data_IF_113979053870
#
_entry.id   IF_113979053870
#
_cell.length_a   1.000
_cell.length_b   1.000
_cell.length_c   1.000
_cell.angle_alpha   90.00
_cell.angle_beta   90.00
_cell.angle_gamma   90.00
#
_symmetry.space_group_name_H-M   'P 1'
#
loop_
_entity.id
_entity.type
_entity.pdbx_description
1 polymer ?
#
# COMPACT_ATOMS: atom_id res chain seq x y z
N UNK A 1 18.41 -4.82 -20.73
CA UNK A 1 17.28 -4.87 -19.74
C UNK A 1 18.00 -5.10 -18.49
N UNK A 2 18.66 -6.13 -18.01
CA UNK A 2 18.93 -6.43 -17.10
C UNK A 2 20.18 -5.49 -15.77
N UNK A 3 20.53 -4.55 -16.32
CA UNK A 3 21.29 -3.54 -15.80
C UNK A 3 20.38 -2.59 -15.24
N UNK A 4 19.07 -2.32 -15.50
CA UNK A 4 17.98 -1.27 -14.58
C UNK A 4 17.37 -2.19 -13.78
N UNK A 5 17.26 -3.88 -13.99
CA UNK A 5 16.71 -4.35 -12.68
C UNK A 5 17.22 -3.81 -11.14
N UNK A 6 18.32 -3.52 -10.66
CA UNK A 6 18.41 -3.49 -9.15
C UNK A 6 18.13 -1.78 -8.94
N UNK A 7 17.82 -1.04 -9.90
CA UNK A 7 17.54 0.44 -9.55
C UNK A 7 16.23 -0.04 -9.59
N UNK A 8 15.27 -0.65 -10.09
CA UNK A 8 13.63 -0.98 -9.96
C UNK A 8 13.57 -1.64 -8.35
N UNK A 9 14.36 -2.67 -8.43
CA UNK A 9 14.31 -3.29 -6.73
C UNK A 9 14.63 -2.18 -5.54
N UNK A 10 15.98 -1.41 -5.58
CA UNK A 10 16.03 -0.02 -4.83
C UNK A 10 15.24 0.70 -4.79
N UNK A 11 14.22 1.49 -5.86
CA UNK A 11 12.49 1.86 -5.48
C UNK A 11 11.66 1.57 -5.23
N UNK A 12 11.69 0.28 -5.33
CA UNK A 12 10.81 -0.94 -4.58
C UNK A 12 11.25 -0.65 -3.14
N UNK A 13 12.06 -1.43 -2.51
CA UNK A 13 12.52 -1.18 -0.98
C UNK A 13 12.17 0.03 -0.62
N UNK A 14 12.26 1.18 -1.54
CA UNK A 14 12.02 2.57 -0.60
C UNK A 14 10.78 2.50 -0.78
N UNK A 15 10.05 2.33 -1.75
CA UNK A 15 8.34 2.35 -1.84
C UNK A 15 7.81 1.42 -0.45
N UNK A 16 8.46 0.37 0.17
CA UNK A 16 7.95 -0.19 0.98
C UNK A 16 8.49 0.33 2.39
N UNK A 17 9.28 0.58 2.17
CA UNK A 17 9.58 1.92 3.76
C UNK A 17 8.73 2.81 3.41
N UNK A 18 8.26 3.88 2.86
CA UNK A 18 7.13 4.64 2.71
C UNK A 18 6.10 4.03 2.48
N UNK A 19 5.56 2.90 2.22
CA UNK A 19 4.26 2.49 2.51
C UNK A 19 3.97 1.64 4.44
N UNK A 20 5.18 1.15 5.03
CA UNK A 20 4.91 0.92 6.25
C UNK A 20 5.06 2.34 6.95
N UNK A 21 5.72 2.93 6.90
CA UNK A 21 5.66 5.11 7.06
C UNK A 21 4.39 5.38 7.09
N UNK A 22 3.79 5.46 6.05
CA UNK A 22 2.02 5.54 5.68
C UNK A 22 1.51 4.76 6.67
N UNK A 23 1.36 3.62 6.55
CA UNK A 23 0.32 2.76 7.56
C UNK A 23 0.07 3.44 9.27
N UNK A 24 1.69 2.67 9.42
CA UNK A 24 1.73 3.70 10.94
C UNK A 24 1.51 4.86 11.21
N UNK A 25 1.56 6.22 10.32
CA UNK A 25 0.72 7.45 10.44
C UNK A 25 -0.65 7.46 10.34
N UNK A 26 -0.98 6.64 9.47
CA UNK A 26 -2.81 6.05 9.26
C UNK A 26 -3.54 5.32 10.72
N UNK A 27 -2.75 4.54 11.30
CA UNK A 27 -3.09 3.94 11.97
C UNK A 27 -3.69 4.75 13.17
N UNK A 28 -5.41 4.06 13.55
CA UNK A 28 -6.43 4.69 14.26
C UNK A 28 -6.17 4.06 15.73
N UNK A 29 -5.68 2.71 15.78
CA UNK A 29 -5.79 2.35 17.02
C UNK A 29 -6.52 0.72 16.87
N UNK A 30 -7.58 0.30 16.05
CA UNK A 30 -8.39 -0.78 15.96
C UNK A 30 -7.24 -1.96 15.56
N UNK A 31 -7.91 -3.10 14.85
CA UNK A 31 -7.60 -4.01 14.57
C UNK A 31 -6.32 -3.86 13.35
N UNK A 32 -5.15 -4.39 13.55
CA UNK A 32 -4.11 -4.10 12.54
C UNK A 32 -4.39 -4.39 11.63
N UNK A 33 -5.28 -5.82 11.44
CA UNK A 33 -5.73 -6.73 10.40
C UNK A 33 -6.59 -5.87 9.29
N UNK A 34 -8.08 -4.90 10.14
CA UNK A 34 -8.60 -4.43 9.50
C UNK A 34 -8.54 -3.28 9.12
N UNK A 35 -7.44 -2.46 10.12
CA UNK A 35 -7.03 -1.46 9.38
C UNK A 35 -5.53 -1.54 8.15
N UNK A 36 -4.99 -2.63 8.37
CA UNK A 36 -4.20 -2.65 7.19
C UNK A 36 -5.23 -3.22 5.69
N UNK A 37 -6.21 -4.32 5.96
CA UNK A 37 -6.84 -4.37 4.70
C UNK A 37 -7.37 -2.86 3.85
N UNK A 38 -7.61 -2.12 4.56
CA UNK A 38 -8.53 -0.66 4.72
C UNK A 38 -7.26 0.50 3.92
N UNK A 39 -6.53 0.12 4.61
CA UNK A 39 -4.75 1.15 3.69
C UNK A 39 -4.55 0.62 2.62
N UNK A 40 -4.39 -1.15 2.40
CA UNK A 40 -3.92 -1.68 1.55
C UNK A 40 -4.86 -1.25 0.39
N UNK A 41 -6.22 -1.01 0.50
CA UNK A 41 -7.28 -1.01 -0.65
C UNK A 41 -7.19 0.21 -1.00
N UNK A 42 -6.84 1.35 -0.56
CA UNK A 42 -6.82 2.80 -0.43
C UNK A 42 -5.87 3.15 -1.29
N UNK A 43 -4.84 2.70 -0.92
CA UNK A 43 -3.25 2.24 -1.83
C UNK A 43 -3.27 1.48 -3.02
N UNK A 44 -3.95 0.54 -3.14
CA UNK A 44 -4.40 0.06 -4.25
C UNK A 44 -4.94 0.82 -5.39
N UNK A 45 -6.08 1.45 -5.09
CA UNK A 45 -6.81 2.43 -5.84
C UNK A 45 -5.72 3.82 -6.62
N UNK A 46 -4.79 4.57 -5.34
CA UNK A 46 -4.37 4.91 -5.63
C UNK A 46 -3.27 4.82 -6.99
N UNK A 47 -2.47 3.56 -6.29
CA UNK A 47 -1.68 2.94 -8.02
C UNK A 47 -2.05 2.48 -8.96
N UNK A 48 -3.75 2.23 -8.68
CA UNK A 48 -3.87 1.73 -9.72
C UNK A 48 -4.49 2.81 -10.60
N UNK A 49 -4.99 3.95 -9.97
CA UNK A 49 -5.50 5.13 -10.45
C UNK A 49 -4.37 6.35 -11.10
N UNK A 50 -3.63 6.64 -10.29
CA UNK A 50 -2.21 6.97 -11.15
C UNK A 50 -1.22 6.62 -12.16
N UNK A 51 -1.03 4.96 -11.65
CA UNK A 51 0.20 3.88 -12.26
C UNK A 51 -0.37 3.89 -13.23
N UNK A 52 -1.47 2.48 -12.99
CA UNK A 52 -2.07 1.53 -14.14
C UNK A 52 -2.80 2.72 -15.10
N UNK A 53 -3.76 2.97 -14.80
CA UNK A 53 -4.57 4.24 -15.92
C UNK A 53 -4.02 4.51 -16.82
N UNK A 54 -3.31 5.30 -16.64
CA UNK A 54 -1.93 6.35 -17.30
C UNK A 54 -0.84 5.35 -18.55
N UNK A 55 -0.52 3.93 -17.64
CA UNK A 55 -0.20 3.09 -18.76
C UNK A 55 -1.04 2.47 -19.79
N UNK A 56 -2.26 2.47 -19.47
CA UNK A 56 -3.57 1.79 -20.27
C UNK A 56 -3.40 3.50 -21.42
N UNK A 57 -3.97 4.33 -20.87
CA UNK A 57 -3.76 5.50 -22.08
C UNK A 57 -2.73 5.41 -23.00
N UNK A 58 -1.83 4.93 -22.58
CA UNK A 58 -0.41 5.85 -22.75
C UNK A 58 0.21 4.75 -23.88
N UNK A 59 0.02 3.32 -23.74
CA UNK A 59 0.51 2.05 -24.12
C UNK A 59 -0.51 1.53 -24.71
N UNK A 60 -0.49 0.68 -26.16
CA UNK A 60 -1.77 -0.07 -26.31
C UNK A 60 -1.73 -1.32 -26.10
N UNK A 61 -2.25 -1.11 -24.57
CA UNK A 61 -2.25 -2.40 -23.73
C UNK A 61 -3.82 -3.20 -24.06
N UNK A 62 -4.24 -4.80 -24.05
CA UNK A 62 -5.01 -4.81 -24.49
C UNK A 62 -6.56 -4.62 -23.14
N UNK A 63 -7.30 -4.65 -23.04
CA UNK A 63 -8.38 -4.10 -22.17
C UNK A 63 -8.30 -5.49 -20.97
N UNK A 64 -8.47 -6.60 -21.31
CA UNK A 64 -8.29 -7.40 -20.16
C UNK A 64 -7.42 -7.64 -19.61
N UNK A 65 -5.84 -7.27 -20.50
CA UNK A 65 -5.22 -7.58 -19.44
C UNK A 65 -4.81 -6.27 -18.43
N UNK A 66 -5.40 -5.00 -18.80
CA UNK A 66 -5.63 -3.92 -17.85
C UNK A 66 -6.75 -4.21 -16.78
N UNK A 67 -7.53 -5.12 -16.96
CA UNK A 67 -8.42 -5.30 -15.62
C UNK A 67 -7.83 -6.29 -14.65
N UNK A 68 -7.09 -7.29 -15.48
CA UNK A 68 -6.53 -8.72 -14.56
C UNK A 68 -5.32 -7.87 -14.02
N UNK A 69 -4.69 -6.62 -14.16
CA UNK A 69 -3.51 -6.11 -13.40
C UNK A 69 -3.90 -5.61 -12.17
N UNK A 70 -5.17 -4.70 -12.64
CA UNK A 70 -5.95 -3.64 -12.21
C UNK A 70 -6.48 -4.83 -10.93
N UNK A 71 -7.05 -6.20 -10.81
CA UNK A 71 -7.68 -6.86 -10.04
C UNK A 71 -6.25 -7.31 -9.13
N UNK A 72 -5.30 -7.92 -10.03
CA UNK A 72 -3.96 -8.41 -9.22
C UNK A 72 -3.38 -7.75 -8.32
N UNK A 73 -3.46 -5.66 -8.88
CA UNK A 73 -2.67 -4.56 -8.11
C UNK A 73 -3.41 -4.31 -6.82
N UNK A 74 -5.20 -4.51 -6.74
CA UNK A 74 -5.68 -4.21 -5.59
C UNK A 74 -5.66 -5.26 -4.23
N UNK A 75 -5.38 -6.64 -5.48
CA UNK A 75 -5.41 -7.94 -3.84
C UNK A 75 -3.99 -7.76 -3.54
N UNK A 76 -3.19 -7.52 -4.34
CA UNK A 76 -1.70 -7.29 -4.22
C UNK A 76 -1.60 -6.02 -2.72
N UNK A 77 -1.99 -5.13 -2.89
CA UNK A 77 -2.26 -4.00 -1.87
C UNK A 77 -2.36 -4.83 -0.63
N UNK A 78 -4.13 -4.78 -0.69
CA UNK A 78 -4.58 -5.41 0.26
C UNK A 78 -3.85 -6.36 1.17
N UNK A 79 -3.11 -7.21 0.08
CA UNK A 79 -2.12 -8.27 1.20
C UNK A 79 -0.99 -7.75 1.78
N UNK A 80 0.23 -6.59 1.04
CA UNK A 80 0.42 -5.84 1.88
C UNK A 80 0.56 -5.37 3.31
N UNK A 81 -0.73 -4.29 2.84
CA UNK A 81 -1.50 -3.74 4.02
C UNK A 81 -1.76 -4.56 5.12
N UNK A 82 -2.76 -5.94 4.89
CA UNK A 82 -2.88 -6.80 5.95
C UNK A 82 -1.27 -7.66 6.58
N UNK A 83 -0.65 -7.62 5.58
CA UNK A 83 0.78 -7.99 6.28
C UNK A 83 1.65 -6.88 7.20
N UNK A 84 1.51 -5.90 6.31
CA UNK A 84 2.21 -4.74 7.45
C UNK A 84 1.23 -4.75 8.70
N UNK A 85 -0.16 -4.35 8.79
CA UNK A 85 -1.09 -4.53 10.20
C UNK A 85 -0.70 -5.51 10.90
N UNK A 86 -0.57 -6.83 10.39
CA UNK A 86 0.17 -7.60 11.47
C UNK A 86 1.10 -7.51 12.45
N UNK A 87 1.89 -6.93 11.52
CA UNK A 87 3.19 -7.10 11.99
C UNK A 87 3.59 -6.11 12.70
N UNK A 88 2.80 -4.43 12.27
CA UNK A 88 2.48 -3.36 13.54
C UNK A 88 1.88 -3.73 14.39
N UNK A 89 3.05 -3.34 15.50
CA UNK A 89 3.23 -3.60 16.79
C UNK A 89 2.79 -1.94 17.43
N UNK A 90 1.76 -1.16 17.87
CA UNK A 90 1.45 -0.21 18.27
C UNK A 90 2.86 -0.01 19.45
N UNK A 91 3.72 1.34 20.11
CA UNK A 91 4.19 0.93 20.80
C UNK A 91 3.28 1.43 21.90
N UNK A 92 3.28 0.74 22.85
CA UNK A 92 2.51 0.89 23.91
C UNK A 92 2.40 2.11 24.88
N UNK A 93 1.97 3.44 24.60
CA UNK A 93 2.21 4.50 25.20
C UNK A 93 1.42 5.63 24.17
N UNK A 94 0.27 5.76 24.10
CA UNK A 94 -0.53 6.63 23.64
C UNK A 94 -1.67 6.29 24.45
N UNK A 95 -2.04 5.73 25.24
CA UNK A 95 -3.08 5.66 26.35
C UNK A 95 -2.17 6.08 27.34
N UNK A 96 -2.89 7.35 27.65
CA UNK A 96 -2.85 8.70 28.73
C UNK A 96 -2.65 10.36 28.49
N UNK A 97 -3.42 10.48 28.03
CA UNK A 97 -4.33 11.78 28.65
C UNK A 97 -5.74 12.43 28.23
N UNK A 98 -6.86 11.62 29.28
CA UNK A 98 -8.09 12.27 29.18
C UNK A 98 -7.73 13.94 29.72
N UNK A 99 -7.83 14.84 28.77
CA UNK A 99 -8.00 16.31 29.04
C UNK A 99 -9.07 16.62 29.68
N UNK A 100 -8.86 16.59 31.46
CA UNK A 100 -9.04 16.99 32.30
C UNK A 100 -9.14 18.52 32.69
N UNK A 101 -9.92 19.34 31.76
CA UNK A 101 -10.05 20.98 32.35
C UNK A 101 -11.69 21.26 32.15
#
# INVERSE_FOLDING_TARGET
MTRMLPIGFVFLLLGFFAFAYMYAKGYEGGSGLVEGLRFGLCVGILVTGFGLIWQYVLYPINGTMAVTIIIDSLLESMLYGAIVGLIYKPAAHAVRRPATV
#
